data_IF_788057553786
#
_entry.id   IF_788057553786
#
_cell.length_a   1.000
_cell.length_b   1.000
_cell.length_c   1.000
_cell.angle_alpha   90.00
_cell.angle_beta   90.00
_cell.angle_gamma   90.00
#
_symmetry.space_group_name_H-M   'P 1'
#
loop_
_entity.id
_entity.type
_entity.pdbx_description
1 polymer ?
#
# COMPACT_ATOMS: atom_id res chain seq x y z
N UNK A 1 5.53 38.26 -6.81
CA UNK A 1 6.56 38.57 -6.28
C UNK A 1 7.73 38.01 -6.63
N UNK A 2 8.74 38.10 -7.26
CA UNK A 2 9.88 37.09 -7.38
C UNK A 2 10.91 37.49 -6.16
N UNK A 3 11.35 36.99 -5.63
CA UNK A 3 12.41 36.56 -4.44
C UNK A 3 13.38 37.45 -4.68
N UNK A 4 14.27 38.15 -4.27
CA UNK A 4 15.24 38.76 -4.57
C UNK A 4 16.78 37.28 -3.77
N UNK A 5 17.82 37.89 -4.57
CA UNK A 5 18.86 36.71 -4.02
C UNK A 5 19.01 36.56 -2.50
N UNK A 6 18.81 37.52 -1.33
CA UNK A 6 18.96 37.16 -0.21
C UNK A 6 17.68 36.27 0.47
N UNK A 7 16.33 36.68 0.17
CA UNK A 7 15.37 36.19 0.11
C UNK A 7 15.18 34.83 -0.39
N UNK A 8 16.01 33.97 -1.23
CA UNK A 8 16.06 32.88 -1.64
C UNK A 8 16.75 31.92 -0.82
N UNK A 9 17.67 32.22 -0.23
CA UNK A 9 19.44 32.34 0.92
C UNK A 9 18.32 32.11 2.10
N UNK A 10 17.79 32.91 2.46
CA UNK A 10 16.80 32.84 3.99
C UNK A 10 15.66 31.51 3.94
N UNK A 11 15.27 31.57 2.50
CA UNK A 11 14.05 30.45 2.67
C UNK A 11 14.61 29.17 2.42
N UNK A 12 15.84 28.91 1.38
CA UNK A 12 16.39 27.62 1.81
C UNK A 12 17.07 27.21 2.98
N UNK A 13 17.86 28.34 3.73
CA UNK A 13 17.99 27.82 4.77
C UNK A 13 16.63 27.50 6.10
N UNK A 14 15.25 28.29 6.12
CA UNK A 14 14.23 27.53 6.74
C UNK A 14 13.64 26.07 6.09
N UNK A 15 14.00 26.09 4.63
CA UNK A 15 13.44 24.96 4.46
C UNK A 15 14.35 23.53 4.95
N UNK A 16 15.59 24.09 4.53
CA UNK A 16 16.92 23.00 5.44
C UNK A 16 16.85 22.72 7.24
N UNK A 17 16.27 23.65 7.88
CA UNK A 17 16.45 23.35 9.05
C UNK A 17 14.78 22.82 9.76
N UNK A 18 13.90 22.94 8.72
CA UNK A 18 12.57 22.54 8.51
C UNK A 18 12.53 20.29 8.06
N UNK A 19 13.83 20.16 7.52
CA UNK A 19 14.18 18.97 6.27
C UNK A 19 14.08 18.30 7.41
N UNK A 20 14.64 17.72 8.86
CA UNK A 20 14.26 16.77 9.94
C UNK A 20 13.12 16.24 9.76
N UNK A 21 11.76 17.20 10.03
CA UNK A 21 10.87 17.28 10.59
C UNK A 21 9.41 16.47 9.34
N UNK A 22 9.85 16.85 8.46
CA UNK A 22 9.61 16.72 7.21
C UNK A 22 10.20 14.90 6.90
N UNK A 23 11.32 14.84 7.11
CA UNK A 23 11.85 13.36 7.20
C UNK A 23 11.11 12.21 7.87
N UNK A 24 10.65 12.82 9.26
CA UNK A 24 10.01 12.59 10.40
C UNK A 24 8.53 12.45 9.69
N UNK A 25 7.45 13.10 8.84
CA UNK A 25 6.39 12.95 8.43
C UNK A 25 6.44 11.92 7.04
N UNK A 26 7.22 11.80 6.22
CA UNK A 26 7.91 10.84 5.31
C UNK A 26 8.48 9.39 6.04
N UNK A 27 8.86 9.33 6.99
CA UNK A 27 8.62 7.98 7.82
C UNK A 27 7.50 7.54 8.46
N UNK A 28 6.23 8.30 8.94
CA UNK A 28 4.86 8.28 9.40
C UNK A 28 3.92 8.00 7.84
N UNK A 29 4.22 8.63 6.57
CA UNK A 29 3.41 8.48 5.72
C UNK A 29 4.25 7.02 4.91
N UNK A 30 5.19 6.67 4.50
CA UNK A 30 5.68 5.06 4.49
C UNK A 30 5.20 4.27 5.20
N UNK A 31 4.98 4.75 6.79
CA UNK A 31 4.67 3.14 7.67
C UNK A 31 3.35 3.37 6.84
N UNK A 32 2.10 4.32 7.27
CA UNK A 32 1.01 4.15 6.98
C UNK A 32 0.59 3.69 5.49
N UNK A 33 1.27 4.00 4.33
CA UNK A 33 0.98 3.26 3.11
C UNK A 33 1.60 2.09 3.41
N UNK A 34 2.31 1.20 4.03
CA UNK A 34 2.59 -0.08 4.08
C UNK A 34 1.02 -0.71 4.93
N UNK A 35 0.77 0.21 6.02
CA UNK A 35 -0.56 -0.21 6.87
C UNK A 35 -1.59 -0.94 6.43
N UNK A 36 -1.68 0.37 4.92
CA UNK A 36 -3.04 0.43 3.72
C UNK A 36 -3.12 -0.57 3.20
N UNK A 37 -1.81 -1.26 3.10
CA UNK A 37 -1.42 -2.27 1.72
C UNK A 37 -2.05 -3.77 2.39
N UNK A 38 -1.27 -3.49 3.88
CA UNK A 38 -2.03 -4.75 4.85
C UNK A 38 -3.19 -5.06 4.57
N UNK A 39 -3.89 -3.80 4.93
CA UNK A 39 -5.38 -3.90 4.99
C UNK A 39 -6.20 -4.44 3.86
N UNK A 40 -5.59 -4.00 2.66
CA UNK A 40 -5.85 -4.24 1.48
C UNK A 40 -5.68 -5.36 1.34
N UNK A 41 -4.44 -6.28 2.01
CA UNK A 41 -4.18 -7.70 1.61
C UNK A 41 -4.93 -8.41 2.26
N UNK A 42 -5.61 -7.98 3.83
CA UNK A 42 -6.02 -8.81 5.03
C UNK A 42 -7.55 -8.70 4.20
N UNK A 43 -8.03 -8.18 3.94
CA UNK A 43 -9.50 -7.68 3.59
C UNK A 43 -9.98 -9.01 2.41
N UNK A 44 -8.88 -8.85 1.47
CA UNK A 44 -8.89 -9.67 0.14
C UNK A 44 -8.76 -11.18 0.60
N UNK A 45 -7.98 -11.42 1.65
CA UNK A 45 -7.29 -13.03 1.76
C UNK A 45 -8.76 -13.29 3.01
N UNK A 46 -9.66 -12.57 3.11
CA UNK A 46 -10.82 -13.05 4.31
C UNK A 46 -11.84 -12.85 3.34
N UNK A 47 -11.88 -12.43 2.02
CA UNK A 47 -12.71 -12.94 0.97
C UNK A 47 -12.75 -13.97 0.69
N UNK A 48 -11.15 -14.40 0.32
CA UNK A 48 -11.27 -15.75 -0.38
C UNK A 48 -11.47 -16.71 0.63
N UNK A 49 -11.12 -16.17 1.81
CA UNK A 49 -11.58 -17.33 2.75
C UNK A 49 -12.86 -18.07 3.32
N UNK A 50 -13.58 -16.60 2.89
CA UNK A 50 -15.39 -16.52 3.21
C UNK A 50 -15.71 -17.49 1.89
N UNK A 51 -15.76 -17.37 0.58
CA UNK A 51 -15.90 -18.21 -0.30
C UNK A 51 -15.54 -19.32 -0.48
N UNK A 52 -14.30 -19.80 -0.05
CA UNK A 52 -13.88 -20.83 0.41
C UNK A 52 -14.43 -22.02 1.09
N UNK A 53 -15.42 -21.15 2.71
CA UNK A 53 -15.95 -21.38 3.11
C UNK A 53 -17.47 -21.84 3.34
N UNK A 54 -18.13 -21.15 2.05
CA UNK A 54 -19.37 -21.22 1.42
C UNK A 54 -19.04 -22.31 0.61
N UNK A 55 -18.47 -22.72 0.01
CA UNK A 55 -18.19 -24.15 -0.90
C UNK A 55 -18.26 -25.14 0.18
N UNK A 56 -17.61 -25.07 1.22
CA UNK A 56 -17.51 -26.17 2.23
C UNK A 56 -19.11 -26.19 2.95
N UNK A 57 -19.84 -25.26 3.10
CA UNK A 57 -20.99 -25.30 3.36
C UNK A 57 -21.99 -26.12 2.83
N UNK A 58 -21.99 -25.75 1.64
CA UNK A 58 -22.68 -26.40 0.26
C UNK A 58 -22.47 -27.41 0.16
N UNK A 59 -21.33 -27.98 -0.05
CA UNK A 59 -20.49 -29.79 0.21
C UNK A 59 -21.47 -30.25 1.45
N UNK A 60 -21.48 -29.88 2.56
CA UNK A 60 -22.18 -29.78 3.22
C UNK A 60 -23.30 -30.09 3.73
N UNK A 61 -24.51 -29.66 2.84
CA UNK A 61 -25.63 -29.29 2.38
C UNK A 61 -25.86 -30.61 1.54
N UNK A 62 -24.96 -30.85 0.61
CA UNK A 62 -25.26 -31.72 -0.20
C UNK A 62 -24.88 -33.02 0.05
N UNK A 63 -23.94 -33.12 1.40
CA UNK A 63 -23.94 -34.52 1.88
C UNK A 63 -24.93 -34.97 2.55
N UNK A 64 -25.41 -34.28 3.04
CA UNK A 64 -27.00 -34.58 4.12
C UNK A 64 -28.09 -35.01 3.39
N UNK A 65 -28.32 -33.76 2.29
CA UNK A 65 -29.41 -34.17 0.57
C UNK A 65 -28.47 -35.86 0.58
N UNK A 66 -27.99 -36.00 0.64
CA UNK A 66 -27.68 -37.54 0.06
C UNK A 66 -27.68 -38.67 1.06
N UNK A 67 -27.66 -38.30 1.84
CA UNK A 67 -27.84 -39.36 3.03
C UNK A 67 -29.22 -39.25 2.90
N UNK A 68 -30.02 -38.29 3.50
CA UNK A 68 -31.60 -38.53 3.43
C UNK A 68 -31.94 -39.95 2.13
N UNK A 69 -31.27 -39.44 0.61
CA UNK A 69 -31.91 -40.37 -0.01
C UNK A 69 -31.52 -41.16 -0.40
N UNK A 70 -30.28 -41.88 0.38
CA UNK A 70 -29.83 -42.80 0.56
C UNK A 70 -31.34 -43.97 2.06
N UNK A 71 -31.22 -42.89 2.96
CA UNK A 71 -32.24 -43.63 3.52
C UNK A 71 -33.96 -43.80 3.00
N UNK A 72 -33.77 -42.91 2.01
CA UNK A 72 -35.65 -42.70 1.53
C UNK A 72 -35.50 -44.42 0.11
N UNK A 73 -34.04 -44.72 -0.08
CA UNK A 73 -34.14 -45.49 -1.15
C UNK A 73 -34.25 -44.73 -2.50
N UNK A 74 -34.22 -43.33 -2.53
CA UNK A 74 -34.35 -42.70 -3.79
C UNK A 74 -32.76 -42.22 -4.67
N UNK A 75 -32.62 -43.48 -5.14
CA UNK A 75 -31.23 -43.79 -6.38
C UNK A 75 -30.73 -42.81 -7.23
N UNK A 76 -31.80 -42.03 -7.54
CA UNK A 76 -31.70 -41.22 -8.44
C UNK A 76 -31.63 -39.54 -7.83
N UNK A 77 -31.63 -39.49 -6.97
CA UNK A 77 -31.15 -38.24 -5.70
C UNK A 77 -29.87 -38.45 -5.11
N UNK A 78 -30.03 -39.49 -4.92
CA UNK A 78 -28.15 -40.03 -3.93
C UNK A 78 -27.65 -39.92 -5.38
N UNK A 79 -28.00 -39.92 -6.88
CA UNK A 79 -26.56 -39.80 -8.14
C UNK A 79 -26.22 -38.37 -7.77
N UNK A 80 -27.62 -37.27 -8.13
CA UNK A 80 -27.14 -35.92 -8.42
C UNK A 80 -26.67 -35.46 -6.99
N UNK A 81 -26.94 -35.56 -5.93
CA UNK A 81 -25.84 -34.90 -4.89
C UNK A 81 -24.58 -35.59 -4.63
N UNK A 82 -24.35 -36.85 -5.27
CA UNK A 82 -22.78 -37.21 -5.43
C UNK A 82 -22.40 -36.54 -6.97
N UNK A 83 -23.16 -35.94 -7.86
CA UNK A 83 -22.49 -35.53 -8.63
C UNK A 83 -22.07 -33.82 -8.13
N UNK A 84 -23.17 -33.15 -7.57
CA UNK A 84 -23.20 -31.82 -7.13
C UNK A 84 -21.41 -31.98 -5.85
N UNK A 85 -21.71 -32.84 -5.18
CA UNK A 85 -20.27 -33.17 -4.06
C UNK A 85 -19.16 -33.12 -4.56
N UNK A 86 -18.85 -33.53 -5.68
CA UNK A 86 -17.89 -33.88 -6.88
C UNK A 86 -17.23 -32.37 -7.70
N UNK A 87 -18.54 -31.97 -7.94
CA UNK A 87 -18.15 -30.22 -8.24
C UNK A 87 -18.06 -29.29 -7.59
N UNK A 88 -18.45 -29.36 -5.94
CA UNK A 88 -18.03 -28.85 -4.87
C UNK A 88 -16.60 -29.01 -4.50
N UNK A 89 -16.54 -30.01 -4.27
CA UNK A 89 -14.83 -30.59 -4.44
C UNK A 89 -13.76 -30.05 -5.43
N UNK A 90 -13.95 -29.92 -6.81
CA UNK A 90 -13.61 -29.09 -7.68
C UNK A 90 -13.40 -27.51 -7.32
N UNK A 91 -14.32 -26.55 -7.05
CA UNK A 91 -14.04 -25.58 -6.66
C UNK A 91 -13.30 -25.55 -5.78
N UNK A 92 -13.46 -26.63 -4.56
CA UNK A 92 -12.78 -26.23 -3.01
C UNK A 92 -11.10 -25.89 -3.23
N UNK A 93 -10.97 -27.22 -4.30
CA UNK A 93 -9.41 -27.00 -4.65
C UNK A 93 -8.57 -25.53 -5.46
N UNK A 94 -9.66 -25.31 -6.11
CA UNK A 94 -9.24 -23.62 -6.62
C UNK A 94 -9.22 -22.79 -5.68
N UNK A 95 -10.30 -22.84 -4.96
CA UNK A 95 -10.54 -21.47 -4.20
C UNK A 95 -9.65 -21.79 -2.70
N UNK A 96 -9.15 -22.66 -2.21
CA UNK A 96 -8.21 -23.25 -1.71
C UNK A 96 -6.75 -22.66 -2.22
N UNK A 97 -6.31 -23.06 -3.13
CA UNK A 97 -5.03 -22.42 -4.24
C UNK A 97 -4.84 -20.72 -4.01
N UNK A 98 -6.14 -20.33 -3.88
CA UNK A 98 -6.74 -18.87 -4.06
C UNK A 98 -5.93 -18.58 -2.95
N UNK A 99 -6.93 -18.79 -1.72
CA UNK A 99 -6.91 -18.61 -0.38
C UNK A 99 -5.49 -18.91 0.34
N UNK A 100 -4.97 -19.56 -0.19
CA UNK A 100 -3.19 -20.02 0.14
C UNK A 100 -2.57 -18.88 -0.42
N UNK A 101 -2.93 -18.65 -1.79
CA UNK A 101 -1.75 -17.11 -2.71
C UNK A 101 -2.15 -15.92 -1.58
N UNK A 102 -3.36 -15.68 -1.42
CA UNK A 102 -3.58 -14.33 -0.65
C UNK A 102 -2.97 -14.59 0.95
N UNK A 103 -3.29 -15.39 1.11
CA UNK A 103 -2.50 -15.38 2.82
C UNK A 103 -1.12 -15.48 2.53
N UNK A 104 0.03 -16.06 1.38
CA UNK A 104 0.84 -15.65 1.43
C UNK A 104 1.26 -14.02 0.88
N UNK A 105 0.26 -13.28 0.22
CA UNK A 105 0.89 -12.26 -0.05
C UNK A 105 0.62 -10.85 0.89
N UNK A 106 -0.34 -11.40 2.10
CA UNK A 106 -0.89 -10.55 3.20
C UNK A 106 0.61 -10.65 4.01
N UNK A 107 0.99 -12.07 4.31
CA UNK A 107 2.33 -12.47 5.05
C UNK A 107 3.43 -11.46 4.32
N UNK A 108 4.06 -11.40 3.11
CA UNK A 108 4.88 -10.37 2.33
C UNK A 108 4.33 -8.74 2.85
N UNK A 109 3.20 -8.15 2.97
CA UNK A 109 3.18 -7.38 3.04
C UNK A 109 3.35 -6.88 4.41
N UNK A 110 2.80 -7.88 5.60
CA UNK A 110 3.14 -7.73 7.06
C UNK A 110 4.74 -7.16 7.13
N UNK A 111 5.61 -8.73 6.40
CA UNK A 111 6.68 -8.36 6.16
C UNK A 111 8.03 -6.95 5.50
N UNK A 112 7.49 -6.90 4.46
CA UNK A 112 7.92 -5.64 3.50
C UNK A 112 7.55 -4.69 4.70
N UNK A 113 6.14 -4.21 5.27
CA UNK A 113 6.08 -3.57 6.08
C UNK A 113 6.66 -3.44 7.27
N UNK A 114 7.25 -4.30 7.67
CA UNK A 114 7.77 -4.40 9.07
C UNK A 114 6.54 -4.38 10.29
N UNK A 115 5.47 -5.65 9.86
CA UNK A 115 4.46 -5.73 11.25
C UNK A 115 4.29 -6.92 11.11
N UNK A 116 4.69 -7.08 12.61
CA UNK A 116 4.19 -8.35 13.29
C UNK A 116 3.12 -8.65 13.06
N UNK A 117 1.68 -8.14 13.31
CA UNK A 117 0.46 -8.52 12.79
C UNK A 117 -0.56 -7.69 11.95
N UNK A 118 -1.30 -7.65 11.45
CA UNK A 118 -2.37 -7.08 10.80
C UNK A 118 -3.20 -6.00 11.60
N UNK A 119 -2.77 -6.26 13.02
CA UNK A 119 -3.79 -5.71 14.48
C UNK A 119 -2.94 -4.11 14.33
N UNK A 120 -1.18 -4.38 14.52
CA UNK A 120 -0.24 -3.97 14.25
C UNK A 120 0.00 -2.68 13.35
N UNK A 121 -0.66 -3.48 12.11
CA UNK A 121 -1.01 -2.53 11.11
C UNK A 121 -2.45 -1.55 10.66
N UNK A 122 -3.20 -2.40 11.76
CA UNK A 122 -4.38 -1.37 11.85
C UNK A 122 -3.83 -0.29 13.04
N UNK A 123 -3.23 -0.43 13.97
CA UNK A 123 -3.30 1.12 14.86
C UNK A 123 -2.23 2.04 14.23
N UNK A 124 -1.81 2.11 12.69
CA UNK A 124 -0.99 3.12 12.67
C UNK A 124 -1.53 3.66 11.23
N UNK A 125 -2.90 2.67 10.50
CA UNK A 125 -3.09 3.12 9.56
C UNK A 125 -4.00 4.96 9.41
N UNK A 126 -3.31 5.53 8.82
CA UNK A 126 -4.41 6.53 8.67
C UNK A 126 -5.35 6.10 7.76
N UNK A 127 -6.18 7.64 7.54
CA UNK A 127 -7.43 7.80 6.98
C UNK A 127 -7.17 8.13 5.56
N UNK A 128 -7.66 7.59 4.67
CA UNK A 128 -7.41 8.06 3.38
C UNK A 128 -7.22 9.30 2.81
N UNK A 129 -8.25 10.77 3.29
CA UNK A 129 -7.96 11.88 3.35
C UNK A 129 -6.55 12.20 3.45
N UNK A 130 -6.25 11.83 5.32
CA UNK A 130 -5.33 12.35 6.20
C UNK A 130 -3.97 11.63 5.57
N UNK A 131 -4.07 10.57 4.57
CA UNK A 131 -2.94 10.10 3.97
C UNK A 131 -2.51 10.94 2.99
N UNK A 132 -3.87 11.66 2.22
CA UNK A 132 -3.89 12.47 0.93
C UNK A 132 -3.34 13.42 1.33
N UNK A 133 -4.13 14.40 2.78
CA UNK A 133 -3.06 15.14 3.26
C UNK A 133 -1.76 15.83 3.16
N UNK A 134 -0.67 14.36 4.19
CA UNK A 134 0.16 14.27 4.31
C UNK A 134 1.29 13.98 3.21
N UNK A 135 0.70 13.29 1.89
CA UNK A 135 1.35 13.12 0.98
C UNK A 135 1.54 14.20 0.31
N UNK A 136 0.56 15.30 0.12
CA UNK A 136 0.97 16.41 -0.66
C UNK A 136 1.73 17.66 0.09
N UNK A 137 1.82 17.52 1.68
CA UNK A 137 2.61 18.64 2.36
C UNK A 137 3.88 18.12 1.97
N UNK A 138 4.47 17.14 1.98
CA UNK A 138 5.62 16.72 2.15
C UNK A 138 6.17 17.01 0.47
N UNK A 139 4.93 16.23 -1.11
CA UNK A 139 5.35 16.86 -2.24
C UNK A 139 5.93 18.38 -2.17
N UNK A 140 4.55 19.45 -1.91
CA UNK A 140 5.03 21.08 -1.50
C UNK A 140 6.24 21.39 -0.99
N UNK A 141 6.70 20.40 0.19
CA UNK A 141 7.85 20.95 0.79
C UNK A 141 8.82 20.62 -0.57
N UNK A 142 8.79 18.98 -1.11
CA UNK A 142 9.96 18.92 -2.27
C UNK A 142 10.08 19.57 -3.76
N UNK A 143 9.31 19.98 -3.58
CA UNK A 143 9.26 20.92 -5.20
C UNK A 143 9.64 22.43 -4.53
N UNK A 144 8.39 23.26 -3.74
CA UNK A 144 9.59 24.07 -2.76
C UNK A 144 11.09 24.17 -2.76
N UNK A 145 11.56 22.96 -1.93
CA UNK A 145 13.04 22.84 -1.77
C UNK A 145 13.82 22.66 -3.07
N UNK A 146 13.00 21.70 -3.71
CA UNK A 146 13.86 21.93 -5.12
C UNK A 146 13.86 23.10 -5.86
N UNK A 147 12.97 23.91 -5.70
CA UNK A 147 12.94 25.41 -7.01
C UNK A 147 13.54 26.14 -6.06
N UNK A 148 13.39 25.87 -5.25
CA UNK A 148 14.42 26.96 -4.15
C UNK A 148 16.51 27.22 -4.35
N UNK A 149 16.33 25.60 -4.10
CA UNK A 149 18.21 25.03 -4.81
C UNK A 149 18.14 25.40 -5.65
N UNK A 150 17.86 25.05 -6.77
CA UNK A 150 17.89 25.35 -8.20
C UNK A 150 17.82 26.88 -8.52
N UNK A 151 17.26 27.66 -7.36
CA UNK A 151 17.69 29.00 -7.98
C UNK A 151 18.62 29.79 -7.40
N UNK A 152 18.61 28.92 -6.33
CA UNK A 152 20.57 29.57 -5.30
C UNK A 152 21.60 29.29 -5.91
N UNK A 153 21.22 28.11 -6.92
CA UNK A 153 23.10 27.27 -7.28
C UNK A 153 23.01 28.16 -8.87
N UNK A 154 21.24 28.75 -9.49
CA UNK A 154 21.85 29.80 -10.69
C UNK A 154 22.60 31.00 -10.25
N UNK A 155 22.26 31.17 -9.44
CA UNK A 155 23.02 32.35 -8.91
C UNK A 155 24.11 32.50 -8.87
N UNK A 156 24.79 30.82 -7.48
CA UNK A 156 26.35 30.99 -7.62
C UNK A 156 26.78 30.87 -8.95
N UNK A 157 26.19 30.15 -9.81
CA UNK A 157 26.58 29.73 -11.02
C UNK A 157 27.25 31.18 -11.88
N UNK A 158 26.20 32.18 -11.89
CA UNK A 158 26.17 33.91 -12.41
C UNK A 158 27.21 34.38 -11.35
N UNK A 159 27.51 34.17 -10.38
CA UNK A 159 28.28 35.17 -9.49
C UNK A 159 29.86 34.60 -9.75
N UNK A 160 29.74 33.30 -9.74
CA UNK A 160 31.36 32.52 -10.77
C UNK A 160 31.54 32.87 -11.82
N UNK A 161 30.58 33.04 -13.13
CA UNK A 161 30.81 33.60 -13.86
C UNK A 161 31.46 35.03 -14.71
N UNK A 162 31.02 35.45 -13.58
CA UNK A 162 31.36 37.61 -13.64
C UNK A 162 32.39 37.74 -12.45
N UNK A 163 33.04 36.48 -11.63
CA UNK A 163 34.20 36.83 -11.07
C UNK A 163 35.45 35.86 -11.92
N UNK A 164 35.58 35.18 -13.18
CA UNK A 164 36.17 34.61 -13.95
C UNK A 164 36.86 35.69 -15.18
N UNK A 165 35.19 36.40 -15.71
CA UNK A 165 35.11 37.84 -16.52
C UNK A 165 36.13 38.74 -16.21
N UNK A 166 35.90 39.33 -14.22
CA UNK A 166 36.71 40.46 -14.42
C UNK A 166 38.10 40.18 -13.79
N UNK A 167 38.18 38.29 -13.48
CA UNK A 167 40.24 38.42 -13.48
C UNK A 167 41.23 38.29 -14.72
N UNK A 168 40.10 38.25 -15.80
CA UNK A 168 40.87 37.91 -17.07
C UNK A 168 41.47 39.90 -17.76
N UNK A 169 40.83 41.09 -17.25
CA UNK A 169 41.33 42.14 -17.67
C UNK A 169 42.26 43.05 -17.28
N UNK A 170 42.72 42.66 -15.87
CA UNK A 170 44.33 42.75 -15.57
C UNK A 170 45.76 41.78 -15.68
N UNK A 171 45.74 41.16 -16.75
CA UNK A 171 46.79 40.35 -17.14
C UNK A 171 47.57 41.22 -18.75
#
# INVERSE_FOLDING_TARGET
MTMNDEELFEHLQELVAELPAMQEKGAVLARARAAAEVAKRAHYYEGQQNELNGILSEMAEHERQRAIAIEQGDREREEAQRALILTCGTQRGIRKGAADAAKRELDQALSDGGFASCEEARAVRLSEPDLASLSAEIEAYQADYAETLAACERIEAAEAASADAEGVEEA
#
